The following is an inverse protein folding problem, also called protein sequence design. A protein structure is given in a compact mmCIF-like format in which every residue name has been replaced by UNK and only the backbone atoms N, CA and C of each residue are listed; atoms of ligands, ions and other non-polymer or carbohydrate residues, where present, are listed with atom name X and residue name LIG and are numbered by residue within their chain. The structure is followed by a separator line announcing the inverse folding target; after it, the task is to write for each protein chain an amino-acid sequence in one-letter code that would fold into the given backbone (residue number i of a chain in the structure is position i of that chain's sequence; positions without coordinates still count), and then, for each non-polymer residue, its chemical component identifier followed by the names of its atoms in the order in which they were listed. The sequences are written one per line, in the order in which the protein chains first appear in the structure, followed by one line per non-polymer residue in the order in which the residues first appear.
data_IF_603706740402
#
_entry.id   IF_603706740402
#
_cell.length_a   1.000
_cell.length_b   1.000
_cell.length_c   1.000
_cell.angle_alpha   90.00
_cell.angle_beta   90.00
_cell.angle_gamma   90.00
#
_symmetry.space_group_name_H-M   'P 1'
#
loop_
_entity.id
_entity.type
_entity.pdbx_description
1 polymer ?
#
# COMPACT_ATOMS: atom_id res chain seq x y z
N UNK A 1 4.12 -3.93 -41.33
CA UNK A 1 4.01 -4.97 -40.12
C UNK A 1 2.83 -3.81 -39.03
N UNK A 2 1.91 -3.91 -39.02
CA UNK A 2 1.02 -3.11 -37.82
C UNK A 2 0.84 -3.92 -36.17
N UNK A 3 1.74 -3.93 -35.63
CA UNK A 3 1.69 -4.77 -34.34
C UNK A 3 0.90 -3.79 -33.23
N UNK A 4 -0.78 -4.19 -33.48
CA UNK A 4 -1.72 -3.31 -32.50
C UNK A 4 -1.21 -4.20 -31.06
N UNK A 5 -0.60 -3.24 -30.19
CA UNK A 5 -1.01 -3.70 -28.82
C UNK A 5 -1.56 -4.05 -28.41
N UNK A 6 -2.74 -5.07 -28.45
CA UNK A 6 -3.65 -5.04 -27.66
C UNK A 6 -3.14 -5.31 -25.88
N UNK A 7 -3.11 -4.19 -25.65
CA UNK A 7 -3.30 -4.63 -24.06
C UNK A 7 -4.02 -5.29 -23.49
N UNK A 8 -3.54 -6.75 -23.44
CA UNK A 8 -4.71 -7.96 -23.25
C UNK A 8 -5.05 -7.56 -21.14
N UNK A 9 -5.93 -6.93 -21.33
CA UNK A 9 -6.43 -7.07 -19.43
C UNK A 9 -7.03 -8.42 -18.98
N UNK A 10 -6.02 -8.84 -17.92
CA UNK A 10 -6.35 -10.16 -17.50
C UNK A 10 -7.04 -9.47 -16.49
N UNK A 11 -7.77 -10.37 -15.74
CA UNK A 11 -8.77 -10.91 -14.38
C UNK A 11 -7.81 -11.84 -13.38
N UNK A 12 -7.22 -11.62 -12.51
CA UNK A 12 -6.87 -12.45 -11.50
C UNK A 12 -7.91 -12.87 -10.54
N UNK A 13 -8.36 -13.81 -10.04
CA UNK A 13 -9.40 -13.90 -8.86
C UNK A 13 -8.31 -14.90 -8.09
N UNK A 14 -7.80 -14.74 -6.32
CA UNK A 14 -7.43 -15.84 -5.64
C UNK A 14 -8.24 -15.43 -4.01
N UNK A 15 -8.53 -16.92 -3.79
CA UNK A 15 -8.95 -17.08 -2.51
C UNK A 15 -7.52 -17.65 -1.59
N UNK A 16 -7.16 -16.90 -0.40
CA UNK A 16 -6.18 -17.79 0.58
C UNK A 16 -6.79 -18.57 1.84
N UNK A 17 -6.03 -19.44 2.22
CA UNK A 17 -6.49 -20.35 3.40
C UNK A 17 -7.21 -19.37 4.40
N UNK A 18 -6.41 -18.38 4.38
CA UNK A 18 -7.16 -17.59 5.65
C UNK A 18 -8.85 -16.71 5.48
N UNK A 19 -8.80 -16.93 4.46
CA UNK A 19 -10.08 -16.31 4.23
C UNK A 19 -10.08 -14.95 3.32
N UNK A 20 -9.13 -14.54 3.16
CA UNK A 20 -9.14 -13.22 2.00
C UNK A 20 -9.24 -13.44 0.98
N UNK A 21 -9.48 -12.64 -0.08
CA UNK A 21 -9.67 -12.58 -1.37
C UNK A 21 -9.84 -11.30 -2.06
N UNK A 22 -8.60 -11.66 -3.23
CA UNK A 22 -8.10 -10.80 -3.84
C UNK A 22 -8.63 -10.82 -5.10
N UNK A 23 -9.10 -9.61 -5.76
CA UNK A 23 -9.56 -9.42 -7.16
C UNK A 23 -8.99 -8.45 -7.98
N UNK A 24 -8.35 -8.55 -9.07
CA UNK A 24 -7.51 -7.63 -9.90
C UNK A 24 -7.67 -8.10 -11.38
N UNK A 25 -8.08 -6.64 -11.85
CA UNK A 25 -8.12 -6.65 -13.41
C UNK A 25 -7.23 -5.48 -13.75
N UNK A 26 -6.38 -5.67 -15.07
CA UNK A 26 -5.43 -5.26 -16.20
C UNK A 26 -4.81 -5.70 -16.58
N UNK A 27 -3.43 -4.97 -17.03
CA UNK A 27 -2.30 -5.36 -17.67
C UNK A 27 -1.50 -6.46 -16.85
N UNK A 28 -0.71 -7.44 -17.63
CA UNK A 28 -0.27 -8.31 -16.62
C UNK A 28 0.78 -8.07 -15.76
N UNK A 29 1.18 -6.86 -15.85
CA UNK A 29 2.94 -6.26 -15.68
C UNK A 29 1.73 -5.81 -13.94
N UNK A 30 0.80 -5.04 -13.99
CA UNK A 30 -0.07 -5.02 -13.25
C UNK A 30 -0.87 -5.53 -11.92
N UNK A 31 -1.19 -6.91 -12.45
CA UNK A 31 -2.12 -7.61 -11.89
C UNK A 31 -0.82 -8.08 -11.30
N UNK A 32 0.31 -8.54 -11.53
CA UNK A 32 1.94 -9.02 -10.99
C UNK A 32 2.13 -7.96 -10.14
N UNK A 33 2.31 -6.89 -10.27
CA UNK A 33 2.19 -6.09 -9.09
C UNK A 33 1.72 -5.44 -7.76
N UNK A 34 0.07 -5.71 -8.31
CA UNK A 34 -0.75 -5.79 -6.96
C UNK A 34 -0.96 -7.50 -6.68
N UNK A 35 -0.47 -8.53 -7.01
CA UNK A 35 -0.05 -9.68 -6.41
C UNK A 35 0.90 -9.80 -5.73
N UNK A 36 2.22 -9.37 -5.93
CA UNK A 36 3.10 -9.67 -5.08
C UNK A 36 3.03 -8.46 -3.84
N UNK A 37 2.91 -7.26 -3.94
CA UNK A 37 2.43 -6.60 -3.14
C UNK A 37 1.13 -6.85 -2.02
N UNK A 38 0.22 -7.47 -2.79
CA UNK A 38 -0.70 -8.46 -1.17
C UNK A 38 0.02 -9.06 -0.58
N UNK A 39 0.73 -10.07 -1.50
CA UNK A 39 1.85 -11.49 -0.71
C UNK A 39 2.41 -11.11 0.11
N UNK A 40 3.07 -9.68 -0.26
CA UNK A 40 4.15 -8.89 0.97
C UNK A 40 3.34 -8.38 2.18
N UNK A 41 2.31 -8.09 1.89
CA UNK A 41 1.27 -8.16 3.11
C UNK A 41 0.68 -9.21 3.63
N UNK A 42 0.29 -10.22 3.05
CA UNK A 42 -0.63 -11.29 4.67
C UNK A 42 1.19 -11.81 5.06
N UNK A 43 2.42 -12.07 4.29
CA UNK A 43 3.15 -12.65 4.74
C UNK A 43 3.76 -11.88 6.42
N UNK A 44 3.35 -10.25 6.38
CA UNK A 44 3.94 -9.84 7.45
C UNK A 44 2.70 -10.14 8.59
N UNK A 45 1.85 -10.23 8.45
CA UNK A 45 0.82 -10.72 9.10
C UNK A 45 0.79 -12.05 9.81
N UNK A 46 1.36 -13.34 9.23
CA UNK A 46 1.51 -14.61 9.76
C UNK A 46 2.67 -14.71 10.53
N UNK A 47 3.23 -13.26 10.76
CA UNK A 47 4.56 -13.64 11.62
C UNK A 47 4.44 -13.25 13.04
N UNK A 48 2.77 -12.76 13.47
CA UNK A 48 2.38 -12.27 14.77
C UNK A 48 1.55 -13.47 14.94
N UNK A 49 2.00 -14.97 15.51
CA UNK A 49 1.63 -16.03 16.51
C UNK A 49 1.92 -15.62 17.97
N UNK A 50 1.54 -15.76 19.00
CA UNK A 50 2.43 -15.54 20.21
C UNK A 50 2.62 -16.67 20.41
N UNK A 51 3.70 -17.47 20.42
CA UNK A 51 4.43 -18.53 20.92
C UNK A 51 4.93 -18.63 22.28
N UNK A 52 4.06 -18.94 23.07
CA UNK A 52 4.20 -19.56 24.85
C UNK A 52 4.77 -20.35 24.89
N UNK A 53 6.05 -20.57 25.31
CA UNK A 53 6.77 -21.17 26.33
C UNK A 53 7.09 -22.85 25.85
N UNK A 54 8.73 -23.14 25.94
CA UNK A 54 9.24 -23.80 26.09
C UNK A 54 9.09 -25.40 26.40
N UNK A 55 9.97 -25.98 26.87
CA UNK A 55 11.32 -26.88 25.21
C UNK A 55 11.41 -28.27 24.85
N UNK A 56 12.19 -29.12 24.77
CA UNK A 56 12.84 -29.95 24.75
C UNK A 56 12.18 -31.19 23.02
N UNK A 57 12.57 -31.52 22.44
CA UNK A 57 14.18 -32.39 22.31
C UNK A 57 14.57 -32.85 20.20
N UNK A 58 15.78 -32.70 20.19
CA UNK A 58 15.71 -32.87 18.45
C UNK A 58 15.48 -34.76 18.16
N UNK A 59 15.22 -34.69 16.71
CA UNK A 59 15.56 -35.48 15.81
C UNK A 59 15.22 -35.70 14.66
N UNK A 60 16.61 -36.08 13.97
CA UNK A 60 16.80 -35.79 12.71
C UNK A 60 16.21 -36.85 11.70
N UNK A 61 15.84 -36.13 10.48
CA UNK A 61 15.95 -37.12 9.20
C UNK A 61 16.12 -36.22 8.02
N UNK A 62 17.10 -36.64 7.37
CA UNK A 62 17.95 -36.25 6.29
C UNK A 62 16.85 -36.79 5.02
N UNK A 63 16.29 -35.48 4.52
CA UNK A 63 16.15 -35.12 3.14
C UNK A 63 16.80 -34.23 2.67
N UNK A 64 17.53 -33.88 1.51
CA UNK A 64 18.35 -32.81 0.73
C UNK A 64 16.75 -32.53 -0.38
N UNK A 65 16.44 -31.45 0.17
CA UNK A 65 15.55 -30.70 -0.96
C UNK A 65 16.04 -30.53 -1.61
N UNK A 66 15.53 -30.62 -2.83
CA UNK A 66 16.42 -29.20 -3.68
C UNK A 66 16.10 -28.15 -4.14
N UNK A 67 17.20 -27.11 -3.90
CA UNK A 67 16.95 -26.01 -4.19
C UNK A 67 16.61 -25.60 -5.75
N UNK A 68 15.01 -25.09 -5.73
CA UNK A 68 14.87 -24.60 -6.79
C UNK A 68 14.24 -23.67 -6.54
N UNK A 69 15.13 -22.46 -6.92
CA UNK A 69 14.50 -21.41 -7.23
C UNK A 69 14.78 -20.40 -5.61
N UNK A 70 16.04 -20.14 -5.37
CA UNK A 70 16.65 -18.47 -5.09
C UNK A 70 16.07 -17.94 -6.27
N UNK A 71 14.99 -17.16 -6.17
CA UNK A 71 14.21 -16.60 -7.13
C UNK A 71 15.49 -15.32 -6.94
N UNK A 72 16.19 -14.93 -7.67
CA UNK A 72 17.13 -14.14 -8.38
C UNK A 72 16.82 -12.58 -7.69
N UNK A 73 16.69 -11.97 -7.04
CA UNK A 73 16.99 -10.59 -6.18
C UNK A 73 17.33 -9.99 -7.31
N UNK A 74 15.73 -9.78 -8.39
CA UNK A 74 15.99 -8.45 -9.18
C UNK A 74 16.46 -7.32 -8.64
N UNK A 75 17.62 -6.64 -8.33
CA UNK A 75 18.27 -5.86 -7.33
C UNK A 75 18.72 -4.86 -8.53
N UNK A 76 17.61 -4.81 -10.11
CA UNK A 76 17.24 -3.29 -9.92
C UNK A 76 16.14 -2.82 -8.64
N UNK A 77 17.15 -1.76 -7.90
CA UNK A 77 16.11 -1.54 -6.94
C UNK A 77 15.11 -0.94 -7.29
N UNK A 78 13.46 -1.49 -7.43
CA UNK A 78 12.20 -0.83 -7.59
C UNK A 78 12.14 -0.05 -6.69
N UNK A 79 12.46 1.46 -6.59
CA UNK A 79 11.98 2.76 -6.35
C UNK A 79 10.31 2.17 -6.59
N UNK A 80 10.07 2.02 -5.20
CA UNK A 80 8.71 2.21 -4.47
C UNK A 80 7.99 2.77 -5.33
N UNK A 81 7.13 3.31 -5.80
CA UNK A 81 5.95 3.89 -7.01
C UNK A 81 5.74 5.18 -5.61
N UNK A 82 5.42 5.20 -4.35
CA UNK A 82 5.10 6.03 -3.55
C UNK A 82 6.57 7.00 -3.55
N UNK A 83 8.07 6.19 -3.89
CA UNK A 83 9.32 7.32 -3.54
C UNK A 83 9.14 7.75 -5.40
N UNK A 84 9.01 7.39 -5.91
CA UNK A 84 8.50 8.10 -7.28
C UNK A 84 7.93 9.05 -7.58
N UNK A 85 6.79 9.35 -6.96
CA UNK A 85 5.40 9.91 -6.57
C UNK A 85 5.54 11.25 -5.64
N UNK A 86 6.15 11.05 -4.72
CA UNK A 86 6.32 11.88 -3.44
C UNK A 86 8.32 11.99 -3.45
N UNK A 87 8.15 13.38 -2.60
CA UNK A 87 9.30 13.53 -2.15
C UNK A 87 9.17 13.59 -0.92
N UNK A 88 10.16 13.26 0.10
CA UNK A 88 9.67 13.56 1.27
C UNK A 88 11.02 14.74 1.42
N UNK A 89 10.18 15.92 2.13
CA UNK A 89 10.98 16.85 2.97
C UNK A 89 10.44 17.18 4.29
N UNK A 90 11.71 16.78 5.07
CA UNK A 90 11.72 16.84 6.69
C UNK A 90 10.78 15.55 6.77
N UNK A 91 9.29 16.44 7.49
CA UNK A 91 8.50 15.14 7.52
C UNK A 91 6.67 14.86 6.96
N UNK A 92 7.15 15.71 6.26
CA UNK A 92 5.57 15.94 4.89
C UNK A 92 6.22 15.36 3.04
N UNK A 93 5.27 15.14 2.93
CA UNK A 93 5.31 14.05 1.82
C UNK A 93 4.97 15.44 0.58
N UNK A 94 5.34 15.66 -0.02
CA UNK A 94 5.35 16.36 -1.07
C UNK A 94 5.25 15.59 -2.63
N UNK A 95 4.27 16.00 -3.59
CA UNK A 95 4.10 15.50 -4.72
C UNK A 95 5.62 15.58 -6.04
N UNK A 96 6.05 14.78 -6.29
CA UNK A 96 7.19 15.58 -7.49
C UNK A 96 6.21 16.23 -8.70
N UNK A 97 5.23 16.13 -9.54
CA UNK A 97 4.69 15.99 -9.60
C UNK A 97 3.00 16.65 -9.48
N UNK A 98 2.94 18.34 -10.27
CA UNK A 98 1.54 19.02 -9.69
C UNK A 98 0.67 18.48 -10.81
N UNK A 99 -0.07 17.48 -9.71
CA UNK A 99 -1.78 16.83 -10.18
C UNK A 99 -2.82 17.36 -10.09
N UNK A 100 -3.93 17.31 -10.65
CA UNK A 100 -5.31 17.71 -10.52
C UNK A 100 -5.53 16.51 -9.46
N UNK A 101 -5.75 16.49 -8.45
CA UNK A 101 -6.46 15.68 -7.63
C UNK A 101 -7.10 15.55 -7.09
N UNK A 102 -8.28 14.81 -5.91
CA UNK A 102 -9.37 15.54 -5.42
C UNK A 102 -8.49 15.70 -3.33
N UNK A 103 -9.35 16.38 -2.75
CA UNK A 103 -8.54 16.72 -1.56
C UNK A 103 -8.22 15.20 -1.12
N UNK A 104 -9.60 14.27 -0.60
CA UNK A 104 -9.69 13.23 -0.85
C UNK A 104 -8.73 11.94 -0.96
N UNK A 105 -8.38 12.02 -2.17
CA UNK A 105 -7.68 11.15 -2.97
C UNK A 105 -5.87 11.32 -2.58
N UNK A 106 -5.62 12.87 -2.32
CA UNK A 106 -4.70 13.30 -1.67
C UNK A 106 -4.61 12.87 -0.65
N UNK A 107 -5.29 12.87 0.33
CA UNK A 107 -5.51 12.44 1.65
C UNK A 107 -4.76 10.69 1.59
N UNK A 108 -5.07 10.09 0.65
CA UNK A 108 -5.33 8.24 0.57
C UNK A 108 -3.62 7.75 -0.06
N UNK A 109 -3.43 8.98 -1.26
CA UNK A 109 -1.85 9.23 -1.79
C UNK A 109 -1.11 8.86 -0.21
N UNK A 110 -1.43 10.39 0.50
CA UNK A 110 -0.24 10.65 1.53
C UNK A 110 -0.50 9.16 2.22
N UNK A 111 -1.53 9.05 3.09
CA UNK A 111 -1.31 7.80 4.10
C UNK A 111 -0.89 6.42 3.68
N UNK A 112 -0.90 6.10 1.92
CA UNK A 112 -0.42 5.01 1.60
C UNK A 112 1.08 4.99 1.39
N UNK A 113 1.70 6.14 1.00
CA UNK A 113 3.01 6.54 0.86
C UNK A 113 3.92 6.53 2.43
N UNK A 114 3.10 6.83 3.54
CA UNK A 114 3.36 7.67 4.75
C UNK A 114 3.63 6.09 5.04
N UNK A 115 2.56 5.05 4.91
CA UNK A 115 3.22 3.96 5.24
C UNK A 115 4.01 2.72 5.03
N UNK A 116 4.54 3.18 3.07
CA UNK A 116 5.31 2.55 2.75
C UNK A 116 6.28 3.43 3.42
N UNK A 117 6.97 4.78 3.19
CA UNK A 117 7.99 5.10 3.38
C UNK A 117 8.51 5.23 4.94
N UNK A 118 7.23 5.21 5.71
CA UNK A 118 7.46 5.78 6.83
C UNK A 118 7.29 4.12 8.02
N UNK A 119 6.93 3.26 7.30
CA UNK A 119 6.80 1.68 7.89
C UNK A 119 5.77 1.99 9.09
N UNK A 120 4.63 2.95 9.19
CA UNK A 120 3.47 3.61 9.86
C UNK A 120 2.36 3.12 9.38
N UNK A 121 1.33 2.48 10.07
CA UNK A 121 0.45 1.84 9.65
C UNK A 121 -0.66 2.85 9.69
N UNK A 122 -0.61 3.86 10.97
CA UNK A 122 -1.03 4.69 11.49
C UNK A 122 -0.48 6.33 11.16
N UNK A 123 -1.48 7.35 10.80
CA UNK A 123 -0.74 8.55 10.90
C UNK A 123 -1.32 9.73 10.50
N UNK A 124 -0.77 10.20 11.57
CA UNK A 124 -1.07 11.66 13.03
C UNK A 124 -1.92 12.43 11.89
N UNK A 125 -3.45 13.51 12.51
CA UNK A 125 -3.89 14.21 11.91
C UNK A 125 -3.11 15.12 11.49
N UNK A 126 -2.16 15.27 12.40
CA UNK A 126 -1.30 16.78 12.33
C UNK A 126 -0.35 16.29 11.14
N UNK A 127 0.24 15.58 10.91
CA UNK A 127 1.31 15.70 9.93
C UNK A 127 0.62 15.00 8.50
N UNK A 128 -0.30 14.57 8.30
CA UNK A 128 -1.89 14.68 7.29
C UNK A 128 -1.98 16.10 6.94
N UNK A 129 -2.41 16.65 7.99
CA UNK A 129 -2.86 18.32 7.81
C UNK A 129 -1.64 18.98 7.26
N UNK A 130 -0.65 18.41 7.95
CA UNK A 130 1.03 19.21 7.33
C UNK A 130 1.27 19.21 6.25
N UNK A 131 0.88 17.70 5.54
CA UNK A 131 1.59 17.16 4.40
C UNK A 131 0.32 17.41 2.70
N UNK A 132 -0.46 18.01 3.66
CA UNK A 132 -1.76 18.30 2.69
C UNK A 132 -1.48 19.58 2.37
N UNK A 133 -1.50 20.30 3.38
CA UNK A 133 -0.79 21.88 3.00
C UNK A 133 0.32 22.41 2.60
N UNK A 134 1.30 21.47 2.67
CA UNK A 134 2.47 21.63 1.64
C UNK A 134 1.81 21.08 0.42
N UNK A 135 1.13 20.52 -0.14
CA UNK A 135 0.60 20.28 -1.49
C UNK A 135 -0.18 21.28 -2.01
N UNK A 136 -0.54 22.41 -1.06
CA UNK A 136 -1.18 23.53 -1.70
C UNK A 136 -2.57 22.80 -1.31
N UNK A 137 -3.08 21.71 -0.73
CA UNK A 137 -4.65 22.06 -0.51
C UNK A 137 -5.02 22.61 1.35
N UNK A 138 -5.01 23.94 0.55
CA UNK A 138 -5.90 24.29 1.91
C UNK A 138 -7.44 24.82 1.70
N UNK A 139 -7.83 23.82 2.76
CA UNK A 139 -9.37 23.82 2.90
C UNK A 139 -10.12 23.12 3.98
N UNK A 140 -10.75 23.39 5.10
CA UNK A 140 -11.28 22.76 6.19
C UNK A 140 -10.69 22.04 6.76
N UNK A 141 -11.44 21.73 8.28
CA UNK A 141 -11.51 20.10 9.24
C UNK A 141 -10.78 18.92 8.22
N UNK A 142 -10.11 18.44 8.45
CA UNK A 142 -9.63 17.28 8.12
C UNK A 142 -10.94 16.04 8.15
N UNK A 143 -11.14 15.97 9.64
CA UNK A 143 -12.48 15.37 9.76
C UNK A 143 -13.57 15.57 8.42
N UNK A 144 -13.88 16.16 8.28
CA UNK A 144 -15.24 16.51 7.21
C UNK A 144 -14.45 16.09 5.87
N UNK A 145 -13.14 15.94 5.23
CA UNK A 145 -12.79 15.87 4.19
C UNK A 145 -12.73 14.31 4.29
N UNK A 146 -12.03 14.09 5.19
CA UNK A 146 -12.00 12.15 5.50
C UNK A 146 -13.46 11.68 5.98
N UNK A 147 -14.40 12.67 5.96
CA UNK A 147 -15.93 11.13 6.15
C UNK A 147 -16.57 10.58 5.42
N UNK A 148 -16.01 11.15 4.17
CA UNK A 148 -17.16 10.40 3.16
C UNK A 148 -15.89 8.68 3.18
N UNK A 149 -14.62 8.98 3.12
CA UNK A 149 -14.24 7.67 2.95
C UNK A 149 -13.88 6.92 4.20
N UNK A 150 -14.05 7.57 5.61
CA UNK A 150 -14.28 6.66 6.32
C UNK A 150 -15.52 6.20 6.61
N UNK A 151 -16.71 6.32 5.80
CA UNK A 151 -17.75 5.84 5.94
C UNK A 151 -17.85 4.97 4.68
N UNK A 152 -16.98 5.44 3.74
CA UNK A 152 -16.71 4.49 2.78
C UNK A 152 -15.94 3.02 2.89
N UNK A 153 -15.80 2.95 4.17
CA UNK A 153 -14.88 1.80 4.94
C UNK A 153 -13.45 1.49 4.15
N UNK A 154 -12.86 3.01 3.63
CA UNK A 154 -11.57 3.02 2.66
C UNK A 154 -10.60 3.49 3.75
N UNK A 155 -10.79 4.11 4.91
CA UNK A 155 -10.02 4.28 5.84
C UNK A 155 -10.70 4.62 7.24
N UNK A 156 -9.83 3.77 8.55
CA UNK A 156 -10.53 4.07 9.93
C UNK A 156 -9.66 4.96 10.35
N UNK A 157 -10.76 5.98 11.70
CA UNK A 157 -9.90 6.94 12.40
C UNK A 157 -10.31 6.52 13.75
N UNK A 158 -8.94 6.80 14.67
CA UNK A 158 -8.60 6.15 15.92
C UNK A 158 -8.02 7.36 16.54
N UNK A 159 -8.35 7.28 17.89
CA UNK A 159 -8.19 8.10 18.82
C UNK A 159 -9.19 9.48 18.90
N UNK A 160 -8.95 10.79 19.40
CA UNK A 160 -9.87 11.62 19.74
C UNK A 160 -9.21 13.30 19.77
N UNK A 161 -9.63 13.95 18.98
CA UNK A 161 -9.27 15.56 19.07
C UNK A 161 -7.66 15.46 18.37
N UNK A 162 -6.48 16.02 19.44
CA UNK A 162 -4.98 16.15 18.77
C UNK A 162 -4.40 14.80 18.68
N UNK A 163 -4.69 13.95 19.46
CA UNK A 163 -4.22 12.53 19.34
C UNK A 163 -5.00 11.70 17.62
N UNK A 164 -5.76 12.13 16.98
CA UNK A 164 -6.64 11.36 16.69
C UNK A 164 -5.50 10.74 14.97
N UNK A 165 -5.25 9.52 14.86
CA UNK A 165 -4.81 8.75 13.96
C UNK A 165 -5.64 7.97 12.83
N UNK A 166 -5.06 7.97 11.41
CA UNK A 166 -5.94 7.79 10.42
C UNK A 166 -4.94 6.72 9.79
N UNK A 167 -5.71 5.62 9.60
CA UNK A 167 -4.92 3.97 8.81
C UNK A 167 -5.99 3.90 7.62
N UNK A 168 -5.01 3.21 6.83
CA UNK A 168 -5.88 3.20 5.44
C UNK A 168 -6.38 1.38 5.61
N UNK A 169 -7.75 0.84 5.38
CA UNK A 169 -8.08 -0.31 5.29
C UNK A 169 -7.38 -0.97 3.93
N UNK A 170 -7.43 -2.37 4.07
CA UNK A 170 -7.08 -3.04 2.52
C UNK A 170 -7.77 -2.58 1.32
N UNK A 171 -8.91 -2.19 1.23
CA UNK A 171 -9.67 -1.52 0.25
C UNK A 171 -9.02 0.34 -0.04
N UNK A 172 -8.69 0.61 0.85
CA UNK A 172 -8.03 2.54 0.48
C UNK A 172 -6.90 2.22 0.21
N UNK A 173 -5.84 0.91 0.76
CA UNK A 173 -4.85 1.05 -0.25
C UNK A 173 -4.87 0.33 -1.13
N UNK A 174 -5.68 -0.70 -1.83
CA UNK A 174 -6.19 -0.78 -3.34
C UNK A 174 -6.02 -0.09 -4.20
N UNK A 175 -7.31 1.18 -3.66
CA UNK A 175 -7.68 2.66 -4.47
C UNK A 175 -6.38 3.41 -4.26
N UNK A 176 -5.46 3.64 -3.18
CA UNK A 176 -4.57 4.11 -3.36
C UNK A 176 -3.15 3.94 -4.01
N UNK A 177 -3.31 2.43 -4.81
CA UNK A 177 -2.27 2.07 -5.35
C UNK A 177 -2.28 2.13 -7.18
N UNK A 178 -4.06 2.42 -7.12
CA UNK A 178 -4.43 2.43 -8.60
C UNK A 178 -4.58 4.26 -8.97
N UNK A 179 -4.95 4.71 -7.70
CA UNK A 179 -4.35 6.55 -7.85
C UNK A 179 -2.78 7.01 -8.35
N UNK A 180 -2.03 5.71 -7.75
CA UNK A 180 -0.89 6.22 -7.95
C UNK A 180 -0.03 5.67 -9.46
N UNK A 181 -0.67 4.62 -9.88
CA UNK A 181 -0.99 3.74 -11.15
C UNK A 181 -0.69 5.22 -12.31
N UNK A 182 -2.36 5.15 -11.80
CA UNK A 182 -2.81 6.37 -12.81
C UNK A 182 -2.10 7.43 -13.04
N UNK A 183 -1.19 8.28 -11.71
CA UNK A 183 -0.03 9.34 -11.76
C UNK A 183 1.10 9.58 -12.29
N UNK A 184 1.59 7.70 -12.19
CA UNK A 184 2.67 7.50 -13.09
C UNK A 184 2.63 7.23 -14.27
N UNK A 185 1.53 6.89 -14.93
CA UNK A 185 1.52 6.88 -16.46
C UNK A 185 0.46 7.94 -17.34
N UNK A 186 0.15 8.68 -16.42
CA UNK A 186 -0.14 10.35 -17.28
C UNK A 186 1.50 11.00 -17.12
#
# INVERSE_FOLDING_TARGET
MNNSMDKETLKMRFKLPNGEEFEAQGPQEFIEAQRNYFLALIGQQTLTAPSSRLPNTPSQSDRPVPHFFAAANSRAAQVSPWERLFRVQEHTLVLRRKAKISPQDTAILILAAARDIFKQSAYSALELSRSLKALGIEGGRLDRLLVGEIQAGRMTAQGSKRGRTYQLSNEGLAHAFVLAHKLLGE
#
